data_IF_218306511090
#
_entry.id   IF_218306511090
#
_cell.length_a   1.000
_cell.length_b   1.000
_cell.length_c   1.000
_cell.angle_alpha   90.00
_cell.angle_beta   90.00
_cell.angle_gamma   90.00
#
_symmetry.space_group_name_H-M   'P 1'
#
loop_
_entity.id
_entity.type
_entity.pdbx_description
1 polymer ?
#
# COMPACT_ATOMS: atom_id res chain seq x y z
N UNK A 1 19.19 -15.78 -2.25
CA UNK A 1 17.74 -15.98 -3.53
C UNK A 1 16.64 -14.71 -2.93
N UNK A 2 16.62 -13.61 -3.75
CA UNK A 2 14.96 -12.82 -3.51
C UNK A 2 14.27 -13.16 -4.09
N UNK A 3 13.42 -12.89 -2.91
CA UNK A 3 11.74 -12.86 -2.46
C UNK A 3 11.05 -11.69 -3.28
N UNK A 4 10.07 -12.81 -3.98
CA UNK A 4 9.01 -11.45 -4.95
C UNK A 4 8.35 -10.50 -3.96
N UNK A 5 8.32 -9.09 -4.49
CA UNK A 5 7.67 -8.51 -4.06
C UNK A 5 6.42 -8.85 -3.04
N UNK A 6 5.84 -8.35 -2.06
CA UNK A 6 4.39 -8.67 -1.55
C UNK A 6 3.93 -7.33 -1.22
N UNK A 7 2.89 -6.95 -1.73
CA UNK A 7 2.21 -5.78 -1.58
C UNK A 7 0.74 -6.04 -0.59
N UNK A 8 0.95 -5.29 0.86
CA UNK A 8 0.11 -6.34 1.94
C UNK A 8 -1.08 -5.10 1.70
N UNK A 9 -2.19 -6.08 2.28
CA UNK A 9 -3.25 -4.89 2.40
C UNK A 9 -2.82 -3.56 3.98
N UNK A 10 -3.24 -2.59 3.77
CA UNK A 10 -3.16 -1.92 4.82
C UNK A 10 -4.32 -1.42 5.93
N UNK A 11 -4.44 -2.11 7.31
CA UNK A 11 -6.01 -1.98 8.21
C UNK A 11 -4.93 -1.17 9.64
N UNK A 12 -5.94 0.02 9.50
CA UNK A 12 -5.10 1.46 10.47
C UNK A 12 -3.78 1.44 10.27
N UNK A 13 -3.24 1.53 8.93
CA UNK A 13 -2.33 2.00 8.85
C UNK A 13 -1.25 0.74 9.08
N UNK A 14 -1.75 -0.41 9.32
CA UNK A 14 -0.08 -1.07 9.36
C UNK A 14 -0.65 -2.59 8.15
N UNK A 15 0.56 -2.61 7.80
CA UNK A 15 0.52 -3.61 7.26
C UNK A 15 -0.12 -5.11 7.81
N UNK A 16 -0.85 -5.52 6.41
CA UNK A 16 -1.51 -6.62 7.28
C UNK A 16 -1.31 -7.96 5.57
N UNK A 17 -0.74 -9.27 6.08
CA UNK A 17 -0.58 -10.44 4.97
C UNK A 17 -1.62 -11.31 5.42
N UNK A 18 -2.53 -11.23 4.04
CA UNK A 18 -3.40 -12.39 4.33
C UNK A 18 -2.99 -13.51 3.97
N UNK A 19 -4.12 -15.09 4.01
CA UNK A 19 -3.44 -16.29 3.99
C UNK A 19 -4.13 -15.92 1.81
N UNK A 20 -4.97 -15.42 1.64
CA UNK A 20 -5.55 -15.02 0.10
C UNK A 20 -4.52 -13.98 -0.34
N UNK A 21 -3.92 -14.31 -1.13
CA UNK A 21 -3.31 -13.72 -2.13
C UNK A 21 -3.42 -14.13 -3.97
N UNK A 22 -3.39 -12.95 -4.26
CA UNK A 22 -3.05 -13.28 -5.94
C UNK A 22 -1.93 -12.64 -6.20
N UNK A 23 -1.54 -13.18 -7.94
CA UNK A 23 -0.08 -12.99 -8.70
C UNK A 23 -0.44 -11.90 -9.14
N UNK A 24 0.73 -10.83 -9.30
CA UNK A 24 0.83 -10.39 -10.37
C UNK A 24 1.71 -10.47 -11.31
N UNK A 25 1.55 -10.58 -12.65
CA UNK A 25 2.33 -11.03 -13.69
C UNK A 25 2.25 -9.98 -14.61
N UNK A 26 3.81 -10.74 -15.04
CA UNK A 26 4.24 -9.25 -16.33
C UNK A 26 3.07 -9.70 -17.93
N UNK A 27 3.23 -8.94 -18.27
CA UNK A 27 2.47 -8.67 -19.83
C UNK A 27 2.46 -9.51 -20.69
N UNK A 28 3.94 -9.17 -21.07
CA UNK A 28 4.57 -10.28 -22.00
C UNK A 28 4.82 -11.63 -22.05
N UNK A 29 5.94 -11.78 -20.31
CA UNK A 29 6.26 -12.89 -20.54
C UNK A 29 5.13 -13.69 -19.51
N UNK A 30 4.65 -13.21 -18.76
CA UNK A 30 3.60 -13.97 -17.72
C UNK A 30 4.20 -14.77 -16.32
N UNK A 31 5.52 -13.99 -16.61
CA UNK A 31 6.23 -14.25 -14.87
C UNK A 31 5.51 -13.21 -13.86
N UNK A 32 5.96 -14.25 -12.73
CA UNK A 32 5.45 -13.53 -11.80
C UNK A 32 6.42 -12.50 -10.85
N UNK A 33 5.92 -11.32 -11.08
CA UNK A 33 6.55 -9.94 -11.03
C UNK A 33 6.35 -9.58 -8.97
N UNK A 34 5.11 -9.85 -8.61
CA UNK A 34 4.38 -9.46 -7.35
C UNK A 34 3.46 -10.17 -6.66
N UNK A 35 3.13 -10.77 -5.64
CA UNK A 35 2.00 -10.88 -4.83
C UNK A 35 1.16 -9.98 -4.05
N UNK A 36 -0.04 -10.09 -4.00
CA UNK A 36 -0.87 -9.23 -3.39
C UNK A 36 -1.91 -9.67 -2.70
N UNK A 37 -1.76 -9.05 -1.30
CA UNK A 37 -3.02 -9.85 -0.30
C UNK A 37 -3.90 -9.12 -0.70
N UNK A 38 -5.22 -10.00 -0.47
CA UNK A 38 -6.24 -9.79 -0.41
C UNK A 38 -7.41 -9.86 1.01
N UNK A 39 -8.67 -8.98 1.04
CA UNK A 39 -9.28 -9.41 2.04
C UNK A 39 -10.51 -9.54 1.78
N UNK A 40 -11.14 -10.28 2.75
CA UNK A 40 -12.80 -10.69 2.44
C UNK A 40 -13.78 -9.72 3.15
N UNK A 41 -14.89 -10.07 2.74
CA UNK A 41 -16.00 -9.08 3.37
C UNK A 41 -15.73 -9.36 5.08
N UNK A 42 -15.63 -10.57 5.55
CA UNK A 42 -15.64 -10.97 7.01
C UNK A 42 -15.02 -9.30 7.40
N UNK A 43 -13.30 -9.49 6.79
CA UNK A 43 -12.30 -8.51 7.36
C UNK A 43 -12.67 -7.32 7.68
N UNK A 44 -13.53 -7.00 6.24
CA UNK A 44 -13.57 -5.31 5.80
C UNK A 44 -15.17 -4.75 6.23
N UNK A 45 -15.95 -6.11 7.17
CA UNK A 45 -17.29 -5.74 8.29
C UNK A 45 -16.44 -5.80 9.50
N UNK A 46 -15.57 -6.22 9.81
CA UNK A 46 -14.99 -6.58 11.40
C UNK A 46 -14.21 -4.91 11.29
N UNK A 47 -13.26 -4.59 10.44
CA UNK A 47 -12.97 -3.19 10.09
C UNK A 47 -13.78 -1.84 10.55
N UNK A 48 -15.25 -2.25 9.99
CA UNK A 48 -15.86 -1.44 9.71
C UNK A 48 -16.92 -1.01 11.04
N UNK A 49 -16.61 -2.35 11.70
CA UNK A 49 -17.60 -1.94 13.29
C UNK A 49 -16.68 -0.26 13.92
N UNK A 50 -15.04 -0.57 13.17
CA UNK A 50 -14.57 0.65 14.03
C UNK A 50 -13.76 2.16 13.51
N UNK A 51 -15.06 1.74 12.62
CA UNK A 51 -14.33 3.09 11.43
C UNK A 51 -14.68 4.82 12.52
N UNK A 52 -15.65 4.91 13.12
CA UNK A 52 -15.39 6.06 14.09
C UNK A 52 -14.19 6.05 14.66
N UNK A 53 -13.21 5.26 15.13
CA UNK A 53 -11.77 5.53 15.20
C UNK A 53 -11.11 6.28 14.43
N UNK A 54 -11.11 5.90 13.32
CA UNK A 54 -10.57 6.09 12.16
C UNK A 54 -11.51 7.56 11.58
N UNK A 55 -12.57 7.94 11.43
CA UNK A 55 -13.03 9.29 11.38
C UNK A 55 -12.58 10.18 12.56
N UNK A 56 -12.26 9.99 13.62
CA UNK A 56 -11.36 10.35 14.78
C UNK A 56 -10.11 11.06 14.53
N UNK A 57 -9.76 9.96 14.12
CA UNK A 57 -8.39 10.32 13.66
C UNK A 57 -8.20 11.51 12.36
N UNK A 58 -8.97 10.74 11.56
CA UNK A 58 -8.87 11.91 10.25
C UNK A 58 -9.46 13.47 10.61
N UNK A 59 -10.29 13.50 11.78
CA UNK A 59 -10.98 14.74 12.22
C UNK A 59 -9.57 15.33 12.98
N UNK A 60 -8.84 14.94 13.30
CA UNK A 60 -7.49 15.46 13.84
C UNK A 60 -6.92 16.32 13.00
N UNK A 61 -6.71 16.32 11.98
CA UNK A 61 -6.11 17.09 11.04
C UNK A 61 -6.89 18.22 10.18
N UNK A 62 -6.17 19.51 10.23
CA UNK A 62 -6.88 20.69 9.64
C UNK A 62 -6.65 20.16 7.94
N UNK A 63 -7.72 20.94 7.15
CA UNK A 63 -7.73 20.78 5.59
C UNK A 63 -6.50 21.16 4.85
N UNK A 64 -6.04 22.55 5.64
CA UNK A 64 -4.60 22.70 5.15
C UNK A 64 -3.62 21.64 5.56
N UNK A 65 -3.50 20.89 6.84
CA UNK A 65 -2.65 19.71 6.91
C UNK A 65 -2.39 18.88 5.73
N UNK A 66 -3.71 18.10 5.45
CA UNK A 66 -4.30 17.29 4.73
C UNK A 66 -3.67 17.77 3.20
N UNK A 67 -3.88 18.60 2.90
CA UNK A 67 -3.23 19.71 1.54
C UNK A 67 -1.68 19.03 1.20
N UNK A 68 -0.54 19.83 2.49
CA UNK A 68 0.41 19.50 2.83
C UNK A 68 0.87 18.46 2.96
N UNK A 69 0.13 17.14 3.28
CA UNK A 69 0.71 15.96 3.47
C UNK A 69 0.56 15.13 2.31
N UNK A 70 -0.70 15.83 1.15
CA UNK A 70 -0.64 15.04 -0.07
C UNK A 70 0.40 15.91 -1.04
N UNK A 71 1.51 17.43 -0.55
CA UNK A 71 1.95 18.07 -1.61
C UNK A 71 3.55 17.56 -1.25
N UNK A 72 3.48 16.73 0.10
CA UNK A 72 4.88 16.39 0.53
C UNK A 72 4.50 14.53 -0.13
N UNK A 73 3.69 14.25 -0.02
CA UNK A 73 3.89 12.66 -0.71
C UNK A 73 3.75 12.60 -1.96
N UNK A 74 3.59 13.72 -3.18
CA UNK A 74 4.02 14.01 -4.37
C UNK A 74 5.54 13.93 -4.32
N UNK A 75 5.82 14.87 -3.96
CA UNK A 75 7.45 15.13 -3.64
C UNK A 75 8.63 13.77 -3.28
N UNK A 76 7.84 12.90 -2.23
CA UNK A 76 8.07 11.82 -2.39
C UNK A 76 8.21 11.06 -3.39
N UNK A 77 6.77 10.93 -3.78
CA UNK A 77 6.61 10.12 -5.33
C UNK A 77 7.66 10.28 -6.38
N UNK A 78 8.02 11.54 -6.45
CA UNK A 78 8.61 12.52 -7.65
C UNK A 78 10.41 12.23 -7.61
N UNK A 79 10.68 12.13 -6.58
CA UNK A 79 12.01 12.20 -6.16
C UNK A 79 12.43 11.19 -5.69
N UNK A 80 12.21 10.60 -5.03
CA UNK A 80 12.53 9.42 -3.52
C UNK A 80 12.37 7.99 -4.14
N UNK A 81 12.86 6.94 -3.60
CA UNK A 81 13.19 5.55 -3.56
C UNK A 81 12.02 5.58 -2.42
N UNK A 82 11.04 4.62 -2.65
CA UNK A 82 10.07 4.15 -1.93
C UNK A 82 10.14 2.55 -2.03
N UNK A 83 9.60 2.42 -0.39
CA UNK A 83 9.27 0.95 -0.23
C UNK A 83 8.57 0.73 -0.83
N UNK A 84 8.44 -0.58 -2.00
CA UNK A 84 7.83 -1.64 -2.32
C UNK A 84 7.30 -3.11 -2.06
N UNK A 85 5.97 -2.58 -1.24
CA UNK A 85 5.85 -4.15 -0.27
C UNK A 85 6.22 -3.85 1.05
N UNK A 86 5.80 -5.28 1.65
CA UNK A 86 7.43 -5.45 3.43
C UNK A 86 8.05 -6.33 3.47
N UNK A 87 8.74 -6.32 2.14
CA UNK A 87 9.61 -7.54 2.01
C UNK A 87 10.76 -6.81 1.63
N UNK A 88 11.02 -5.45 1.58
CA UNK A 88 12.32 -5.49 1.77
C UNK A 88 12.95 -4.38 0.19
N UNK A 89 11.63 -4.47 -0.16
CA UNK A 89 12.27 -4.18 -2.39
C UNK A 89 12.02 -2.50 -1.56
N UNK A 90 12.60 -1.84 -2.64
CA UNK A 90 12.34 -0.47 -2.94
C UNK A 90 12.09 -0.20 -4.93
N UNK A 91 11.39 0.79 -4.85
CA UNK A 91 11.25 1.58 -6.25
C UNK A 91 11.50 2.89 -6.15
N UNK A 92 12.33 3.34 -7.51
CA UNK A 92 12.92 4.77 -7.76
C UNK A 92 11.53 5.28 -8.77
N UNK A 93 11.66 6.49 -8.90
CA UNK A 93 11.01 7.33 -9.90
C UNK A 93 11.23 6.79 -11.16
N UNK A 94 12.40 6.28 -11.75
CA UNK A 94 12.64 5.43 -12.98
C UNK A 94 12.07 4.28 -13.15
N UNK A 95 11.70 3.53 -12.31
CA UNK A 95 11.14 2.59 -12.46
C UNK A 95 9.52 2.77 -12.98
N UNK A 96 8.53 3.50 -12.37
CA UNK A 96 8.00 3.71 -12.99
C UNK A 96 7.69 4.30 -13.84
N UNK A 97 8.28 5.20 -14.81
CA UNK A 97 8.46 5.44 -16.07
C UNK A 97 8.60 4.10 -17.10
N UNK A 98 9.50 3.43 -16.66
CA UNK A 98 9.75 1.97 -17.72
C UNK A 98 8.23 1.18 -17.66
#
# INVERSE_FOLDING_TARGET
MSQLPHIPCLRKGSPYESLDQIEVKGYSDQQTLATVSTVNAGIIRRDLKRIDDAKAALRAFTVDQLIEISAKAGEAFLHGTLPLGDKGHQQSPEDYIQ
#
